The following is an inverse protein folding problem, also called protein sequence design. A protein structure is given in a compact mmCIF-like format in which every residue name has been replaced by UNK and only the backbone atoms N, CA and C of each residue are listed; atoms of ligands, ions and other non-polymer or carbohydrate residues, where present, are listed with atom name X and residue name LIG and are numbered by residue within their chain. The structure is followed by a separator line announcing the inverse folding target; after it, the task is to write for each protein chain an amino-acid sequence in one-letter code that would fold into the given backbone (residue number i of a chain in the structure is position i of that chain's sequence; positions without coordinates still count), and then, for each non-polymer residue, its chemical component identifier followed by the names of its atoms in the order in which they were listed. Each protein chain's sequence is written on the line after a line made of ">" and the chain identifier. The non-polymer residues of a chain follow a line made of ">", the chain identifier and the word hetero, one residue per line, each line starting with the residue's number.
data_IF_639774730786
#
_entry.id   IF_639774730786
#
_cell.length_a   1.000
_cell.length_b   1.000
_cell.length_c   1.000
_cell.angle_alpha   90.00
_cell.angle_beta   90.00
_cell.angle_gamma   90.00
#
_symmetry.space_group_name_H-M   'P 1'
#
loop_
_entity.id
_entity.type
_entity.pdbx_description
1 polymer ?
#
# COMPACT_ATOMS: atom_id res chain seq x y z
N UNK A 1 -3.03 18.80 -4.00
CA UNK A 1 -1.84 18.27 -3.66
C UNK A 1 -2.74 16.90 -2.67
N UNK A 2 -1.91 15.48 -2.92
CA UNK A 2 -2.79 14.35 -2.44
C UNK A 2 -2.12 14.23 -0.68
N UNK A 3 -3.00 13.94 -0.23
CA UNK A 3 -1.99 13.99 1.37
C UNK A 3 -1.26 12.74 1.40
N UNK A 4 -0.12 12.74 2.09
CA UNK A 4 0.74 11.49 2.46
C UNK A 4 0.78 11.01 3.80
N UNK A 5 -0.38 11.31 4.47
CA UNK A 5 -0.47 10.09 5.72
C UNK A 5 -2.15 10.12 5.73
N UNK A 6 -2.54 9.54 5.49
CA UNK A 6 -4.24 8.62 6.14
C UNK A 6 -3.79 7.74 7.62
N UNK A 7 -4.79 8.06 8.04
CA UNK A 7 -5.21 7.12 9.47
C UNK A 7 -6.41 6.17 9.32
N UNK A 8 -6.00 5.45 9.72
CA UNK A 8 -7.50 3.77 9.85
C UNK A 8 -7.40 3.61 11.49
N UNK A 9 -8.18 3.00 11.93
CA UNK A 9 -8.42 2.35 13.60
C UNK A 9 -7.26 2.40 14.22
N UNK A 10 -6.20 1.33 13.10
CA UNK A 10 -5.16 0.44 13.90
C UNK A 10 -4.28 1.24 13.37
N UNK A 11 -4.24 2.05 12.09
CA UNK A 11 -2.60 2.03 11.55
C UNK A 11 -2.69 3.52 11.05
N UNK A 12 -1.62 3.95 10.94
CA UNK A 12 -1.36 5.12 10.52
C UNK A 12 -0.39 4.91 8.51
N UNK A 13 -1.31 4.85 7.69
CA UNK A 13 -0.40 4.88 6.61
C UNK A 13 0.20 5.96 6.30
N UNK A 14 1.30 6.02 5.65
CA UNK A 14 2.40 7.22 5.72
C UNK A 14 2.72 6.44 3.59
N UNK A 15 2.51 7.94 3.32
CA UNK A 15 3.22 7.57 1.75
C UNK A 15 4.66 7.59 1.60
N UNK A 16 5.76 6.85 0.84
CA UNK A 16 6.98 6.14 0.68
C UNK A 16 7.23 8.01 0.23
N UNK A 17 8.56 7.72 0.14
CA UNK A 17 9.39 9.07 -0.03
C UNK A 17 10.63 8.79 -0.49
N UNK A 18 12.01 9.53 -1.36
CA UNK A 18 12.87 9.09 -1.70
C UNK A 18 13.88 8.95 -0.45
N UNK A 19 13.77 9.92 0.67
CA UNK A 19 14.34 9.43 1.62
C UNK A 19 14.45 8.30 2.40
N UNK A 20 13.01 7.90 2.35
CA UNK A 20 12.68 6.31 3.36
C UNK A 20 12.96 5.55 2.74
N UNK A 21 12.61 5.54 1.11
CA UNK A 21 13.17 4.38 0.59
C UNK A 21 14.61 4.01 0.23
N UNK A 22 15.71 5.01 0.08
CA UNK A 22 17.13 5.12 -0.30
C UNK A 22 17.08 4.61 1.26
N UNK A 23 16.91 5.09 2.40
CA UNK A 23 17.39 4.57 3.50
C UNK A 23 16.72 3.34 3.64
N UNK A 24 15.95 2.42 3.55
CA UNK A 24 15.56 1.58 3.62
C UNK A 24 15.99 0.28 2.43
N UNK A 25 16.64 0.65 1.66
CA UNK A 25 17.35 -0.14 0.99
C UNK A 25 19.12 0.06 0.78
N UNK A 26 19.68 1.25 1.52
CA UNK A 26 20.67 1.14 1.64
C UNK A 26 21.25 1.37 2.91
N UNK A 27 20.78 1.62 4.15
CA UNK A 27 21.15 2.27 5.25
C UNK A 27 19.78 1.22 6.38
N UNK A 28 19.43 0.34 6.80
CA UNK A 28 18.72 -0.66 6.93
C UNK A 28 18.81 -0.29 8.66
N UNK A 29 19.73 0.08 9.07
CA UNK A 29 19.84 0.20 10.60
C UNK A 29 19.01 2.14 10.79
N UNK A 30 18.93 2.50 9.98
CA UNK A 30 18.52 4.07 9.78
C UNK A 30 17.29 4.46 9.33
N UNK A 31 16.94 3.09 8.40
CA UNK A 31 15.97 3.32 8.31
C UNK A 31 14.15 3.23 9.47
N UNK A 32 14.42 2.30 10.11
CA UNK A 32 13.44 2.73 11.23
C UNK A 32 13.60 3.88 12.38
N UNK A 33 14.69 4.41 12.77
CA UNK A 33 14.65 5.67 13.01
C UNK A 33 14.17 6.98 12.44
N UNK A 34 14.35 7.03 10.87
CA UNK A 34 13.94 7.59 10.32
C UNK A 34 12.37 7.51 10.10
N UNK A 35 11.97 6.24 9.68
CA UNK A 35 10.30 6.00 10.07
C UNK A 35 9.53 6.35 10.97
N UNK A 36 10.52 6.40 12.43
CA UNK A 36 9.95 6.51 13.47
C UNK A 36 9.35 5.08 14.13
N UNK A 37 9.47 4.22 13.67
CA UNK A 37 8.99 2.51 14.32
C UNK A 37 9.73 1.72 14.00
N UNK A 38 9.19 0.69 14.60
CA UNK A 38 10.27 -0.94 14.93
C UNK A 38 9.47 -1.18 13.71
N UNK A 39 10.71 -2.18 13.47
CA UNK A 39 11.03 -2.99 11.68
C UNK A 39 10.89 -4.69 12.63
N UNK A 40 9.80 -5.48 11.89
CA UNK A 40 9.66 -7.25 12.71
C UNK A 40 10.50 -7.68 11.76
N UNK A 41 11.72 -8.78 12.42
CA UNK A 41 12.64 -9.66 11.86
C UNK A 41 12.42 -9.93 10.41
N UNK A 42 11.70 -10.03 10.45
CA UNK A 42 11.21 -10.73 8.83
C UNK A 42 10.53 -9.72 7.63
N UNK A 43 11.15 -8.81 7.89
CA UNK A 43 11.21 -7.34 6.77
C UNK A 43 12.08 -7.28 5.62
N UNK A 44 11.60 -7.64 4.27
CA UNK A 44 10.11 -6.78 3.89
C UNK A 44 9.24 -7.93 3.74
N UNK A 45 8.20 -7.96 3.46
CA UNK A 45 6.81 -8.99 3.33
C UNK A 45 6.83 -9.37 2.04
N UNK A 46 6.81 -10.13 1.39
CA UNK A 46 5.87 -11.04 0.29
C UNK A 46 6.64 -10.78 -0.98
N UNK A 47 5.81 -10.10 -1.83
CA UNK A 47 5.96 -9.58 -3.07
C UNK A 47 6.49 -7.49 -3.11
N UNK A 48 6.48 -6.92 -1.71
CA UNK A 48 7.34 -5.68 -1.30
C UNK A 48 8.76 -6.15 -0.81
N UNK A 49 9.47 -6.44 -2.18
CA UNK A 49 10.96 -6.86 -2.03
C UNK A 49 11.99 -5.86 -2.52
N UNK A 50 12.72 -5.81 -2.87
CA UNK A 50 14.00 -5.05 -3.80
C UNK A 50 14.03 -4.12 -4.76
N UNK A 51 13.29 -5.39 -5.37
CA UNK A 51 12.67 -4.50 -6.95
C UNK A 51 11.74 -3.44 -6.77
N UNK A 52 10.53 -4.05 -5.77
CA UNK A 52 9.40 -3.18 -5.99
C UNK A 52 9.67 -1.50 -5.52
N UNK A 53 10.82 -1.90 -3.80
CA UNK A 53 11.44 -0.65 -3.60
C UNK A 53 11.98 0.21 -4.71
N UNK A 54 12.96 -0.13 -5.30
CA UNK A 54 13.89 0.12 -6.47
C UNK A 54 12.89 1.09 -7.46
N UNK A 55 11.65 0.31 -7.96
CA UNK A 55 10.81 0.60 -8.86
C UNK A 55 10.33 1.93 -8.19
N UNK A 56 9.77 2.25 -6.73
CA UNK A 56 9.08 3.27 -6.28
C UNK A 56 10.27 4.41 -6.58
N UNK A 57 11.22 4.18 -5.73
CA UNK A 57 12.60 5.10 -5.52
C UNK A 57 12.85 6.00 -7.02
N UNK A 58 12.61 4.86 -8.03
CA UNK A 58 12.83 5.55 -9.38
C UNK A 58 11.55 6.15 -9.78
N UNK A 59 10.46 5.75 -9.84
CA UNK A 59 9.76 6.50 -9.78
C UNK A 59 9.56 7.93 -9.50
N UNK A 60 9.46 7.86 -7.93
CA UNK A 60 9.29 9.18 -7.14
C UNK A 60 10.30 10.05 -7.49
N UNK A 61 11.78 9.68 -7.98
CA UNK A 61 13.01 10.80 -8.32
C UNK A 61 12.35 11.40 -9.57
N UNK A 62 12.02 10.10 -10.93
CA UNK A 62 11.92 10.66 -11.80
C UNK A 62 10.25 11.88 -12.06
N UNK A 63 9.39 11.59 -10.97
CA UNK A 63 8.15 12.22 -10.84
C UNK A 63 8.37 13.95 -9.85
N UNK A 64 8.84 13.32 -9.13
CA UNK A 64 9.29 14.63 -8.59
C UNK A 64 7.70 14.59 -7.21
N UNK A 65 7.63 16.11 -7.07
CA UNK A 65 6.35 15.92 -6.03
C UNK A 65 4.98 15.94 -6.66
N UNK A 66 5.16 15.46 -8.10
CA UNK A 66 3.46 15.00 -8.71
C UNK A 66 3.54 13.82 -8.00
N UNK A 67 4.95 12.67 -8.56
CA UNK A 67 4.73 11.36 -7.79
C UNK A 67 4.36 10.98 -6.53
N UNK A 68 4.46 12.05 -5.21
CA UNK A 68 4.12 11.68 -4.35
C UNK A 68 2.86 11.05 -3.68
N UNK A 69 2.53 10.49 -3.03
CA UNK A 69 1.32 9.69 -2.43
C UNK A 69 0.93 8.57 -3.76
N UNK A 70 1.35 8.53 -4.91
CA UNK A 70 1.24 7.53 -6.20
C UNK A 70 2.27 6.38 -6.67
N UNK A 71 3.31 6.22 -5.56
CA UNK A 71 4.10 5.33 -5.42
C UNK A 71 4.62 4.89 -4.04
N UNK A 72 3.86 3.77 -3.70
CA UNK A 72 4.38 3.00 -2.12
C UNK A 72 3.68 3.59 -0.98
N UNK A 73 3.53 3.10 -0.12
CA UNK A 73 2.78 3.31 1.21
C UNK A 73 3.28 2.61 2.35
N UNK A 74 3.20 2.81 3.25
CA UNK A 74 3.94 2.02 4.28
C UNK A 74 2.89 2.21 5.40
N UNK A 75 2.39 0.74 6.20
CA UNK A 75 1.09 0.35 7.23
C UNK A 75 1.83 0.50 8.49
N UNK A 76 1.79 1.27 9.11
CA UNK A 76 2.32 1.24 10.63
C UNK A 76 1.21 1.52 11.75
N UNK A 77 1.59 0.20 12.46
CA UNK A 77 0.89 -0.32 13.41
C UNK A 77 1.09 1.04 14.44
N UNK A 78 -0.31 1.68 15.12
CA UNK A 78 -0.13 2.59 15.92
C UNK A 78 0.28 1.80 17.80
N UNK A 79 1.28 2.88 18.20
CA UNK A 79 1.44 2.22 20.07
C UNK A 79 0.16 1.97 20.39
N UNK A 80 0.15 1.36 21.30
CA UNK A 80 -0.59 0.26 22.69
C UNK A 80 0.47 0.68 23.36
N UNK A 81 -0.42 0.64 24.64
CA UNK A 81 0.46 0.64 25.99
C UNK A 81 1.18 -0.69 26.32
N UNK A 82 1.14 -1.58 25.44
CA UNK A 82 2.06 -2.88 25.44
C UNK A 82 2.94 -2.87 24.26
N UNK A 83 2.58 -2.20 23.65
CA UNK A 83 3.54 -2.48 21.73
C UNK A 83 3.90 -1.05 21.37
N UNK A 84 5.05 -0.56 21.02
CA UNK A 84 5.12 0.08 20.36
C UNK A 84 4.72 0.38 19.03
N UNK A 85 5.01 1.92 18.45
CA UNK A 85 4.74 1.68 16.71
C UNK A 85 5.92 0.63 15.90
N UNK A 86 5.01 -0.16 15.39
CA UNK A 86 5.72 -1.19 14.14
C UNK A 86 5.40 -1.14 12.93
N UNK A 87 6.43 -0.95 11.74
CA UNK A 87 5.84 -0.97 10.67
C UNK A 87 5.10 -2.36 10.47
N UNK A 88 4.34 -2.83 9.90
CA UNK A 88 3.22 -4.11 9.72
C UNK A 88 3.15 -4.04 8.35
N UNK A 89 3.18 -3.51 7.40
CA UNK A 89 2.99 -3.36 6.25
C UNK A 89 3.78 -2.50 5.06
N UNK A 90 3.47 -2.48 3.91
CA UNK A 90 3.61 -2.02 2.57
C UNK A 90 2.37 -2.57 1.44
N UNK A 91 2.39 -1.17 0.86
CA UNK A 91 1.68 -1.28 -0.64
C UNK A 91 1.38 0.36 -1.34
N UNK A 92 0.10 0.07 -1.45
CA UNK A 92 -0.17 1.67 -1.78
C UNK A 92 -0.68 1.26 -3.27
N UNK A 93 -0.33 2.85 -4.19
CA UNK A 93 -0.61 2.83 -5.70
C UNK A 93 0.62 2.51 -6.45
N UNK A 94 0.38 1.50 -7.54
CA UNK A 94 1.50 1.71 -8.00
C UNK A 94 1.87 2.59 -9.23
N UNK A 95 1.13 3.71 -9.19
CA UNK A 95 1.37 4.75 -10.22
C UNK A 95 -0.44 5.70 -10.18
N UNK A 96 -0.24 6.78 -10.69
CA UNK A 96 -1.33 7.66 -10.70
C UNK A 96 -2.13 7.04 -11.96
N UNK A 97 -3.49 6.94 -11.47
CA UNK A 97 -4.79 7.02 -12.46
C UNK A 97 -4.53 7.22 -13.88
N UNK A 98 -4.56 6.48 -14.97
CA UNK A 98 -4.78 6.38 -16.07
C UNK A 98 -5.40 7.50 -16.67
N UNK A 99 -5.42 7.49 -18.26
CA UNK A 99 -6.59 8.58 -18.31
C UNK A 99 -8.01 8.06 -18.11
N UNK A 100 -8.54 6.74 -17.75
CA UNK A 100 -9.81 6.52 -17.13
C UNK A 100 -9.86 6.76 -16.18
N UNK A 101 -9.52 7.13 -15.73
CA UNK A 101 -9.46 7.35 -14.05
C UNK A 101 -8.70 5.64 -12.91
N UNK A 102 -8.19 4.98 -13.94
CA UNK A 102 -8.11 3.67 -13.31
C UNK A 102 -6.63 3.69 -12.50
N UNK A 103 -6.87 3.30 -11.23
CA UNK A 103 -5.06 3.04 -10.46
C UNK A 103 -5.02 1.29 -9.75
N UNK A 104 -3.99 0.91 -9.90
CA UNK A 104 -3.44 -0.66 -9.52
C UNK A 104 -2.84 0.10 -8.27
N UNK A 105 -3.39 -1.15 -7.22
CA UNK A 105 -2.90 -0.90 -5.58
C UNK A 105 -2.18 -2.34 -5.30
N UNK A 106 -1.17 -2.28 -5.08
CA UNK A 106 -0.69 -3.88 -4.06
C UNK A 106 -1.02 -3.43 -2.55
N UNK A 107 -0.35 -4.95 -1.85
CA UNK A 107 -0.56 -4.38 -0.48
C UNK A 107 0.44 -6.07 0.13
N UNK A 108 1.39 -5.90 1.04
CA UNK A 108 1.88 -7.35 1.90
C UNK A 108 1.80 -6.96 3.13
N UNK A 109 1.39 -7.71 4.02
CA UNK A 109 1.54 -7.55 5.24
C UNK A 109 3.05 -8.96 5.48
N UNK A 110 3.83 -8.41 6.74
CA UNK A 110 4.74 -8.86 7.78
C UNK A 110 3.83 -10.27 8.29
N UNK A 111 4.42 -11.55 8.22
CA UNK A 111 4.45 -12.58 8.41
C UNK A 111 3.84 -12.65 9.89
N UNK A 112 4.29 -12.47 11.08
CA UNK A 112 3.73 -12.34 12.57
C UNK A 112 2.81 -11.26 13.08
N UNK A 113 1.96 -10.71 11.70
CA UNK A 113 1.20 -9.49 11.97
C UNK A 113 -0.21 -9.98 11.01
N UNK A 114 -0.01 -11.27 10.50
CA UNK A 114 -1.21 -11.55 9.47
C UNK A 114 -2.73 -12.02 10.31
N UNK A 115 -3.48 -11.98 9.70
CA UNK A 115 -4.54 -12.98 10.83
C UNK A 115 -5.02 -12.35 11.57
N UNK A 116 -4.71 -10.73 11.45
CA UNK A 116 -5.48 -10.21 12.34
C UNK A 116 -6.54 -9.25 11.54
N UNK A 117 -6.69 -8.88 10.46
CA UNK A 117 -7.72 -7.62 9.80
C UNK A 117 -6.77 -6.14 8.93
N UNK A 118 -4.96 -6.67 9.36
CA UNK A 118 -4.67 -5.55 9.19
C UNK A 118 -4.57 -5.30 7.56
N UNK A 119 -4.73 -6.26 6.66
CA UNK A 119 -4.49 -6.01 5.41
C UNK A 119 -5.72 -5.47 4.46
N UNK A 120 -6.65 -5.72 5.14
CA UNK A 120 -7.91 -5.52 5.15
C UNK A 120 -8.36 -4.40 5.50
N UNK A 121 -7.53 -3.37 6.68
CA UNK A 121 -7.46 -2.31 7.14
C UNK A 121 -6.67 -1.38 6.36
N UNK A 122 -5.58 -1.78 5.86
CA UNK A 122 -4.89 -1.13 5.12
C UNK A 122 -5.78 -0.60 3.16
N UNK A 123 -6.06 -1.92 2.73
CA UNK A 123 -6.52 -1.55 1.61
C UNK A 123 -8.28 -0.95 1.76
N UNK A 124 -8.70 -0.78 2.80
CA UNK A 124 -9.60 0.62 2.88
C UNK A 124 -9.24 1.64 3.55
N UNK A 125 -8.15 2.01 3.83
CA UNK A 125 -7.52 3.03 4.26
C UNK A 125 -6.57 3.36 2.68
N UNK A 126 -6.42 2.53 1.42
CA UNK A 126 -6.08 2.83 0.48
C UNK A 126 -6.99 3.18 -0.47
N UNK A 127 -8.42 2.69 -0.34
CA UNK A 127 -9.79 3.21 -1.01
C UNK A 127 -9.93 4.59 -1.09
N UNK A 128 -10.49 4.83 0.31
CA UNK A 128 -10.35 6.17 1.12
C UNK A 128 -9.90 7.06 0.86
N UNK A 129 -8.34 6.95 0.60
CA UNK A 129 -7.03 7.70 0.02
C UNK A 129 -7.37 8.24 -0.94
N UNK A 130 -7.98 7.35 -2.62
CA UNK A 130 -8.17 6.91 -3.65
C UNK A 130 -9.65 8.19 -3.86
N UNK A 131 -10.57 8.06 -3.08
CA UNK A 131 -11.53 8.71 -2.80
C UNK A 131 -11.19 10.23 -2.33
N UNK A 132 -10.59 10.49 -1.88
CA UNK A 132 -10.25 11.87 -1.04
C UNK A 132 -9.24 12.61 -2.32
N UNK A 133 -8.61 11.49 -3.24
CA UNK A 133 -7.73 12.46 -4.49
C UNK A 133 -9.00 13.09 -5.45
N UNK A 134 -9.90 12.63 -5.77
CA UNK A 134 -11.16 12.70 -6.94
C UNK A 134 -10.69 12.78 -8.12
N UNK A 135 -9.50 11.74 -8.20
CA UNK A 135 -8.60 11.65 -9.50
C UNK A 135 -9.05 10.11 -9.63
N UNK A 136 -9.30 9.10 -8.84
CA UNK A 136 -9.62 7.42 -9.07
C UNK A 136 -11.16 7.63 -9.46
N UNK A 137 -11.69 7.00 -10.34
CA UNK A 137 -12.85 6.28 -10.34
C UNK A 137 -12.69 4.46 -10.33
N UNK A 138 -11.53 4.04 -10.54
CA UNK A 138 -11.80 2.68 -10.26
C UNK A 138 -10.05 2.62 -10.01
N UNK A 139 -10.57 1.16 -9.09
CA UNK A 139 -9.12 1.02 -8.20
C UNK A 139 -8.97 -1.00 -8.92
N UNK A 140 -7.72 -1.26 -9.25
CA UNK A 140 -8.01 -2.51 -9.73
C UNK A 140 -6.50 -3.48 -8.93
N UNK A 141 -6.62 -4.35 -8.54
CA UNK A 141 -5.36 -5.21 -8.11
C UNK A 141 -5.61 -6.86 -8.59
N UNK A 142 -4.30 -7.09 -8.69
CA UNK A 142 -4.09 -8.59 -8.72
C UNK A 142 -3.40 -9.52 -7.92
N UNK A 143 -4.14 -10.33 -8.15
CA UNK A 143 -3.58 -11.27 -6.72
C UNK A 143 -3.51 -12.72 -7.56
N UNK A 144 -2.43 -14.09 -7.17
CA UNK A 144 -2.31 -15.30 -7.55
C UNK A 144 -3.20 -15.79 -7.04
N UNK A 145 -3.99 -17.44 -8.04
CA UNK A 145 -4.98 -17.89 -8.01
C UNK A 145 -5.01 -18.77 -6.51
N UNK A 146 -3.71 -19.09 -6.06
CA UNK A 146 -3.22 -20.19 -4.85
C UNK A 146 -3.10 -19.36 -3.48
N UNK A 147 -3.75 -17.94 -3.95
CA UNK A 147 -3.46 -16.77 -2.50
C UNK A 147 -5.18 -16.39 -1.91
N UNK A 148 -5.64 -17.45 -1.24
CA UNK A 148 -6.82 -17.00 -0.98
C UNK A 148 -6.98 -16.08 0.36
N UNK A 149 -6.22 -15.53 1.16
CA UNK A 149 -6.17 -14.65 2.01
C UNK A 149 -6.29 -13.42 1.48
N UNK A 150 -5.42 -13.17 0.09
CA UNK A 150 -5.78 -11.75 -0.50
C UNK A 150 -6.88 -11.75 -1.31
N UNK A 151 -7.46 -12.61 -1.71
CA UNK A 151 -8.40 -12.82 -2.23
C UNK A 151 -9.35 -12.44 -1.38
N UNK A 152 -9.84 -12.77 -0.42
CA UNK A 152 -10.37 -12.57 0.62
C UNK A 152 -10.81 -10.97 1.24
N UNK A 153 -9.48 -10.41 1.68
CA UNK A 153 -9.07 -9.05 1.56
C UNK A 153 -9.66 -8.05 0.46
N UNK A 154 -9.58 -8.86 -0.76
CA UNK A 154 -10.29 -7.86 -1.51
C UNK A 154 -11.52 -7.38 -1.79
N UNK A 155 -12.52 -8.98 -1.47
CA UNK A 155 -13.87 -9.14 -1.44
C UNK A 155 -14.34 -8.74 -0.10
N UNK A 156 -13.82 -8.60 1.22
CA UNK A 156 -14.20 -7.85 2.00
C UNK A 156 -13.97 -6.27 1.63
N UNK A 157 -13.62 -5.77 1.09
CA UNK A 157 -13.65 -4.06 0.71
C UNK A 157 -14.05 -3.57 -0.41
N UNK A 158 -15.05 -4.88 -1.27
CA UNK A 158 -16.03 -4.89 -2.18
C UNK A 158 -15.54 -4.18 -3.20
N UNK A 159 -14.42 -4.93 -3.64
CA UNK A 159 -13.75 -5.74 -5.07
C UNK A 159 -14.09 -6.93 -5.51
N UNK A 160 -14.90 -6.60 -6.92
CA UNK A 160 -15.04 -7.76 -7.87
C UNK A 160 -14.14 -8.78 -8.38
N UNK A 161 -13.86 -10.29 -8.65
CA UNK A 161 -13.29 -10.92 -9.64
C UNK A 161 -13.90 -10.40 -11.03
N UNK A 162 -12.50 -10.26 -11.72
CA UNK A 162 -12.72 -10.10 -13.23
C UNK A 162 -12.12 -11.19 -14.15
N UNK A 163 -11.82 -12.60 -13.36
CA UNK A 163 -10.97 -13.42 -13.85
C UNK A 163 -9.65 -13.25 -14.09
N UNK A 164 -9.05 -14.67 -14.62
CA UNK A 164 -7.88 -14.36 -14.97
C UNK A 164 -7.43 -13.55 -16.08
N UNK A 165 -5.80 -12.83 -15.57
CA UNK A 165 -5.06 -11.97 -16.76
C UNK A 165 -4.67 -12.74 -17.42
N UNK A 166 -3.77 -12.04 -18.84
CA UNK A 166 -2.64 -12.96 -19.62
C UNK A 166 -2.01 -13.96 -18.60
N UNK A 167 -1.12 -13.10 -17.86
CA UNK A 167 -0.21 -13.75 -16.84
C UNK A 167 -0.57 -15.07 -15.71
N UNK A 168 -2.09 -14.48 -16.04
CA UNK A 168 -2.85 -16.10 -14.83
C UNK A 168 -2.63 -15.92 -13.50
N UNK A 169 -3.04 -14.36 -13.41
CA UNK A 169 -3.19 -13.55 -11.84
C UNK A 169 -4.71 -13.77 -11.67
N UNK A 170 -5.40 -13.74 -10.44
CA UNK A 170 -6.55 -13.33 -10.41
C UNK A 170 -6.71 -11.37 -10.63
N UNK A 171 -7.16 -10.66 -11.23
CA UNK A 171 -7.64 -9.35 -11.30
C UNK A 171 -8.94 -8.84 -10.37
N UNK A 172 -9.61 -8.15 -9.69
CA UNK A 172 -9.85 -7.88 -9.15
C UNK A 172 -10.21 -5.88 -9.64
N UNK A 173 -11.29 -5.50 -9.63
CA UNK A 173 -11.91 -4.13 -9.62
C UNK A 173 -12.65 -3.49 -8.57
N UNK A 174 -12.79 -2.21 -8.44
CA UNK A 174 -13.78 -1.86 -7.46
C UNK A 174 -13.70 -0.35 -7.95
N UNK A 175 -15.03 -0.10 -7.89
CA UNK A 175 -15.39 1.08 -8.33
C UNK A 175 -15.05 2.46 -7.33
N UNK A 176 -15.00 3.23 -7.37
CA UNK A 176 -14.41 4.84 -6.52
C UNK A 176 -15.39 5.59 -6.72
N UNK A 177 -15.78 6.14 -6.04
CA UNK A 177 -17.24 7.40 -5.76
C UNK A 177 -16.36 8.58 -5.04
N UNK A 178 -16.01 9.43 -6.05
CA UNK A 178 -15.41 10.92 -5.14
C UNK A 178 -16.09 11.00 -4.04
N UNK A 179 -15.73 11.58 -3.32
CA UNK A 179 -15.86 12.14 -1.97
C UNK A 179 -16.19 13.59 -2.22
N UNK A 180 -18.01 14.03 -2.71
CA UNK A 180 -18.54 15.19 -2.77
C UNK A 180 -17.87 16.12 -1.84
N UNK A 181 -17.02 17.14 -2.69
CA UNK A 181 -16.52 18.32 -1.75
C UNK A 181 -17.97 19.10 -1.33
#
# INVERSE_FOLDING_TARGET
>A
MIPLIHQTPRLTLLAASRALLTAELHKPRYFPVLLGAVLPTDWPPGEYDEDAMRFFLDQLTAGGRTAAGWYGWYAIRKATPTSPKTLVGAGGFMGPPDASGTAEIGYSIAADWRGQGLATELVTGLIEQAERTGMVRRLIAHTLPDNPASQQVLLANGFQTMGLDPEGRVRFERIVEPQAL
#
